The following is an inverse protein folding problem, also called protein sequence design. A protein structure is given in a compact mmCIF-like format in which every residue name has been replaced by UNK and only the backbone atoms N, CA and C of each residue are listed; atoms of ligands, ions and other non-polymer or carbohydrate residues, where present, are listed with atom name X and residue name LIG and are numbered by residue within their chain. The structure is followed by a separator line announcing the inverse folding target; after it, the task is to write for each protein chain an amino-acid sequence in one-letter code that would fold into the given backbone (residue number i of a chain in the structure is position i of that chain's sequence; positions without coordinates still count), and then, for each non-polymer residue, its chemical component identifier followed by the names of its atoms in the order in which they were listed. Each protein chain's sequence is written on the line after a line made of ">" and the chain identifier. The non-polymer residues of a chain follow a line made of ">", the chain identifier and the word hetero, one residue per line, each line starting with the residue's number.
data_IF_032717204320
#
_entry.id   IF_032717204320
#
_cell.length_a   1.000
_cell.length_b   1.000
_cell.length_c   1.000
_cell.angle_alpha   90.00
_cell.angle_beta   90.00
_cell.angle_gamma   90.00
#
_symmetry.space_group_name_H-M   'P 1'
#
loop_
_entity.id
_entity.type
_entity.pdbx_description
1 polymer ?
2 water ?
#
# COMPACT_ATOMS: atom_id res chain seq x y z
N UNK A 33 2.46 5.82 27.31
CA UNK A 33 1.35 4.94 27.81
C UNK A 33 1.47 3.51 27.26
N UNK A 34 2.30 3.29 26.23
CA UNK A 34 2.48 1.94 25.61
C UNK A 34 3.80 1.33 26.10
N UNK A 35 3.73 0.15 26.69
CA UNK A 35 4.91 -0.62 27.17
C UNK A 35 5.05 -1.91 26.33
N UNK A 36 6.21 -2.09 25.70
CA UNK A 36 6.59 -3.35 25.01
C UNK A 36 7.13 -4.32 26.07
N UNK A 37 6.55 -5.52 26.16
CA UNK A 37 6.92 -6.57 27.14
C UNK A 37 7.69 -7.72 26.46
N UNK A 38 7.50 -7.94 25.16
CA UNK A 38 8.16 -9.03 24.43
C UNK A 38 8.36 -8.64 22.97
N UNK A 39 9.50 -9.03 22.40
CA UNK A 39 9.82 -8.89 20.96
C UNK A 39 10.64 -10.11 20.54
N UNK A 40 10.09 -10.94 19.66
CA UNK A 40 10.77 -12.21 19.29
C UNK A 40 10.43 -12.59 17.86
N UNK A 41 11.19 -13.56 17.34
CA UNK A 41 11.00 -14.12 15.99
C UNK A 41 9.89 -15.16 16.05
N UNK A 42 9.00 -15.16 15.07
CA UNK A 42 7.98 -16.25 14.91
C UNK A 42 8.26 -16.90 13.56
N UNK A 43 8.51 -18.22 13.59
CA UNK A 43 8.92 -19.02 12.40
C UNK A 43 7.73 -19.84 11.93
N UNK A 44 7.76 -20.36 10.68
CA UNK A 44 6.69 -21.24 10.21
C UNK A 44 6.65 -22.53 11.05
N UNK A 45 5.46 -22.87 11.57
CA UNK A 45 5.25 -24.03 12.46
C UNK A 45 4.76 -25.22 11.63
N UNK A 46 5.69 -25.85 10.90
CA UNK A 46 5.36 -26.98 10.00
C UNK A 46 4.82 -28.15 10.83
N UNK A 47 5.37 -28.34 12.03
CA UNK A 47 5.02 -29.42 12.97
C UNK A 47 3.56 -29.35 13.43
N UNK A 48 2.95 -28.16 13.48
CA UNK A 48 1.52 -27.98 13.85
C UNK A 48 0.68 -28.98 13.05
N UNK A 49 1.16 -29.30 11.84
CA UNK A 49 0.45 -30.02 10.84
C UNK A 49 1.15 -31.29 10.39
N UNK A 50 2.25 -31.65 11.06
CA UNK A 50 3.14 -32.75 10.66
C UNK A 50 3.76 -32.57 9.27
N UNK A 51 3.72 -31.37 8.70
CA UNK A 51 4.23 -31.08 7.33
C UNK A 51 5.76 -31.19 7.35
N UNK A 52 6.37 -31.54 6.23
CA UNK A 52 7.84 -31.50 6.06
C UNK A 52 8.30 -30.09 6.38
N UNK A 53 9.40 -29.91 7.14
CA UNK A 53 10.03 -28.60 7.26
C UNK A 53 10.35 -28.04 5.86
N UNK A 54 10.19 -26.72 5.70
CA UNK A 54 10.59 -26.02 4.48
C UNK A 54 12.10 -26.08 4.31
N UNK A 55 12.58 -26.14 3.07
CA UNK A 55 14.02 -26.09 2.80
C UNK A 55 14.45 -24.66 2.96
N UNK A 56 15.29 -24.37 3.96
CA UNK A 56 15.69 -22.99 4.34
C UNK A 56 16.75 -22.45 3.38
N UNK A 57 17.16 -23.22 2.37
CA UNK A 57 18.03 -22.77 1.25
C UNK A 57 17.17 -22.24 0.09
N UNK A 58 15.84 -22.36 0.16
CA UNK A 58 14.90 -21.90 -0.90
C UNK A 58 15.09 -20.39 -1.13
N UNK A 59 15.09 -20.00 -2.39
CA UNK A 59 15.29 -18.58 -2.83
C UNK A 59 14.23 -18.27 -3.86
N UNK A 60 13.56 -17.12 -3.74
CA UNK A 60 12.58 -16.64 -4.75
C UNK A 60 13.10 -15.33 -5.33
N UNK A 61 13.42 -15.28 -6.65
CA UNK A 61 13.86 -14.03 -7.27
C UNK A 61 12.70 -13.03 -7.30
N UNK A 62 12.98 -11.78 -6.93
CA UNK A 62 12.00 -10.67 -7.10
C UNK A 62 11.77 -10.46 -8.60
N UNK A 63 10.51 -10.22 -8.98
CA UNK A 63 10.12 -9.97 -10.39
C UNK A 63 10.46 -8.54 -10.78
N UNK A 64 10.35 -8.21 -12.07
CA UNK A 64 10.56 -6.82 -12.57
C UNK A 64 9.46 -5.92 -12.03
N UNK A 65 8.28 -6.47 -11.71
CA UNK A 65 7.16 -5.69 -11.09
C UNK A 65 7.44 -5.46 -9.60
N UNK A 66 8.03 -6.42 -8.88
CA UNK A 66 8.47 -6.16 -7.48
C UNK A 66 9.48 -5.01 -7.48
N UNK A 67 10.47 -5.07 -8.39
CA UNK A 67 11.61 -4.13 -8.41
C UNK A 67 11.18 -2.76 -8.98
N UNK A 68 9.98 -2.65 -9.55
CA UNK A 68 9.37 -1.38 -9.99
C UNK A 68 8.71 -0.66 -8.81
N UNK A 69 8.45 -1.37 -7.70
CA UNK A 69 7.66 -0.80 -6.59
C UNK A 69 8.60 -0.24 -5.52
N UNK A 70 8.03 0.36 -4.48
CA UNK A 70 8.76 1.08 -3.41
C UNK A 70 9.58 0.10 -2.59
N UNK A 71 10.86 0.40 -2.39
CA UNK A 71 11.78 -0.33 -1.47
C UNK A 71 11.67 0.35 -0.09
N UNK A 72 10.64 0.00 0.67
CA UNK A 72 10.23 0.75 1.89
C UNK A 72 9.26 -0.09 2.71
N UNK A 73 9.08 0.26 3.98
CA UNK A 73 8.10 -0.40 4.88
C UNK A 73 6.85 0.48 4.95
N UNK A 74 5.69 -0.16 4.88
CA UNK A 74 4.36 0.48 4.97
C UNK A 74 3.71 -0.01 6.26
N UNK A 75 3.12 0.89 7.05
CA UNK A 75 2.49 0.54 8.34
C UNK A 75 0.99 0.86 8.32
N UNK A 76 0.22 -0.01 8.95
CA UNK A 76 -1.27 0.08 9.06
C UNK A 76 -1.67 -0.43 10.43
N UNK A 77 -2.79 0.07 10.94
CA UNK A 77 -3.29 -0.23 12.31
C UNK A 77 -4.74 -0.70 12.21
N UNK A 78 -5.05 -1.82 12.85
CA UNK A 78 -6.41 -2.38 13.03
C UNK A 78 -6.76 -2.37 14.51
N UNK A 79 -8.01 -2.09 14.86
CA UNK A 79 -8.51 -2.12 16.26
C UNK A 79 -9.70 -3.09 16.37
N UNK A 80 -9.70 -3.88 17.44
CA UNK A 80 -10.73 -4.90 17.78
C UNK A 80 -11.26 -4.62 19.18
N UNK A 81 -12.59 -4.72 19.35
CA UNK A 81 -13.28 -4.63 20.67
C UNK A 81 -12.92 -5.86 21.51
N UNK A 82 -12.93 -5.70 22.83
CA UNK A 82 -12.85 -6.82 23.81
C UNK A 82 -14.14 -7.64 23.73
N UNK A 83 -14.11 -8.98 23.96
CA UNK A 83 -12.87 -9.73 24.16
C UNK A 83 -12.19 -10.13 22.84
N UNK A 84 -10.85 -10.20 22.85
CA UNK A 84 -10.03 -10.60 21.69
C UNK A 84 -9.15 -11.78 22.10
N UNK A 85 -8.73 -12.64 21.14
CA UNK A 85 -7.91 -13.80 21.46
C UNK A 85 -6.62 -13.37 22.16
N UNK A 86 -6.09 -14.19 23.08
CA UNK A 86 -4.83 -13.87 23.78
C UNK A 86 -3.63 -13.96 22.82
N UNK A 87 -2.53 -13.33 23.19
CA UNK A 87 -1.27 -13.28 22.38
C UNK A 87 -0.84 -14.69 21.95
N UNK A 88 -0.94 -15.71 22.82
CA UNK A 88 -0.47 -17.07 22.53
C UNK A 88 -1.29 -17.66 21.37
N UNK A 89 -2.59 -17.37 21.32
CA UNK A 89 -3.49 -17.86 20.24
C UNK A 89 -3.12 -17.11 18.94
N UNK A 90 -2.93 -15.80 19.03
CA UNK A 90 -2.50 -14.97 17.87
C UNK A 90 -1.13 -15.45 17.37
N UNK A 91 -0.19 -15.74 18.29
CA UNK A 91 1.18 -16.16 17.92
C UNK A 91 1.12 -17.52 17.20
N UNK A 92 0.38 -18.48 17.74
CA UNK A 92 0.23 -19.83 17.15
C UNK A 92 -0.40 -19.70 15.75
N UNK A 93 -1.38 -18.80 15.58
CA UNK A 93 -2.02 -18.55 14.28
C UNK A 93 -1.02 -17.98 13.28
N UNK A 94 -0.13 -17.11 13.73
CA UNK A 94 0.93 -16.50 12.88
C UNK A 94 1.90 -17.59 12.42
N UNK A 95 2.34 -18.46 13.35
CA UNK A 95 3.24 -19.59 13.04
C UNK A 95 2.64 -20.49 11.97
N UNK A 96 1.33 -20.74 12.04
CA UNK A 96 0.62 -21.61 11.08
C UNK A 96 0.50 -20.88 9.73
N UNK A 97 0.11 -19.61 9.72
CA UNK A 97 -0.04 -18.81 8.48
C UNK A 97 1.31 -18.72 7.75
N UNK A 98 2.43 -18.60 8.48
CA UNK A 98 3.76 -18.38 7.85
C UNK A 98 4.20 -19.63 7.07
N UNK A 99 3.65 -20.80 7.35
CA UNK A 99 3.88 -22.02 6.53
C UNK A 99 3.50 -21.74 5.07
N UNK A 100 2.42 -20.99 4.84
CA UNK A 100 1.92 -20.70 3.47
C UNK A 100 2.30 -19.29 3.03
N UNK A 101 3.08 -18.56 3.83
CA UNK A 101 3.58 -17.19 3.55
C UNK A 101 5.04 -17.08 4.05
N UNK A 102 5.87 -18.03 3.63
CA UNK A 102 7.28 -18.12 4.07
C UNK A 102 8.05 -16.85 3.66
N UNK A 103 7.58 -16.12 2.64
CA UNK A 103 8.19 -14.82 2.22
C UNK A 103 8.32 -13.94 3.46
N UNK A 104 7.30 -13.91 4.31
CA UNK A 104 7.25 -12.97 5.46
C UNK A 104 8.12 -13.46 6.63
N UNK A 105 8.65 -14.69 6.58
CA UNK A 105 9.62 -15.21 7.57
C UNK A 105 11.04 -15.19 6.99
N UNK A 106 11.19 -14.66 5.77
CA UNK A 106 12.46 -14.68 5.02
C UNK A 106 13.26 -13.39 5.17
N UNK A 107 14.30 -13.23 4.37
CA UNK A 107 15.21 -12.05 4.39
C UNK A 107 15.54 -11.69 2.94
N UNK A 108 15.76 -10.41 2.67
CA UNK A 108 16.18 -9.96 1.31
C UNK A 108 17.66 -10.29 1.14
N UNK A 109 18.00 -10.82 -0.03
CA UNK A 109 19.40 -11.05 -0.46
C UNK A 109 19.47 -11.15 -1.96
N UNK A 110 20.32 -12.04 -2.48
CA UNK A 110 20.52 -12.21 -3.94
C UNK A 110 20.43 -13.70 -4.29
N UNK A 111 19.98 -14.01 -5.52
CA UNK A 111 19.89 -15.40 -6.06
C UNK A 111 21.23 -15.73 -6.73
N UNK A 112 21.32 -16.93 -7.32
CA UNK A 112 22.51 -17.48 -8.01
C UNK A 112 23.00 -16.52 -9.12
N UNK A 113 22.09 -15.84 -9.81
CA UNK A 113 22.40 -14.93 -10.94
C UNK A 113 22.81 -13.54 -10.43
N UNK A 114 22.61 -13.26 -9.14
CA UNK A 114 22.94 -11.97 -8.50
C UNK A 114 21.75 -11.02 -8.49
N UNK A 115 20.57 -11.47 -8.94
CA UNK A 115 19.34 -10.68 -8.90
C UNK A 115 18.79 -10.61 -7.47
N UNK A 116 18.13 -9.51 -7.12
CA UNK A 116 17.53 -9.35 -5.77
C UNK A 116 16.53 -10.49 -5.57
N UNK A 117 16.53 -11.09 -4.38
CA UNK A 117 15.68 -12.26 -4.10
C UNK A 117 15.22 -12.26 -2.64
N UNK A 118 14.15 -13.01 -2.39
CA UNK A 118 13.70 -13.34 -1.01
C UNK A 118 14.37 -14.68 -0.65
N UNK A 119 15.22 -14.67 0.36
CA UNK A 119 15.78 -15.90 0.97
C UNK A 119 14.72 -16.47 1.91
N UNK A 120 14.14 -17.62 1.59
CA UNK A 120 13.15 -18.29 2.47
C UNK A 120 13.92 -19.08 3.55
N UNK A 121 14.71 -18.36 4.34
CA UNK A 121 15.60 -18.96 5.38
C UNK A 121 14.82 -19.17 6.69
N UNK A 122 13.55 -18.76 6.74
CA UNK A 122 12.66 -18.94 7.92
C UNK A 122 13.28 -18.31 9.16
N UNK A 123 14.08 -17.25 9.02
CA UNK A 123 14.66 -16.49 10.15
C UNK A 123 13.54 -15.92 11.03
N UNK A 124 12.37 -15.60 10.46
CA UNK A 124 11.15 -15.29 11.22
C UNK A 124 10.64 -13.88 11.03
N UNK A 125 9.34 -13.68 11.22
CA UNK A 125 8.70 -12.35 11.30
C UNK A 125 8.91 -11.84 12.72
N UNK A 126 8.96 -10.52 12.93
CA UNK A 126 9.01 -9.99 14.31
C UNK A 126 7.60 -9.95 14.88
N UNK A 127 7.46 -10.40 16.13
CA UNK A 127 6.18 -10.41 16.88
C UNK A 127 6.39 -9.67 18.21
N UNK A 128 5.80 -8.48 18.31
CA UNK A 128 5.99 -7.54 19.46
C UNK A 128 4.68 -7.49 20.25
N UNK A 129 4.78 -7.74 21.57
CA UNK A 129 3.64 -7.74 22.51
C UNK A 129 3.76 -6.50 23.40
N UNK A 130 2.70 -5.69 23.45
CA UNK A 130 2.64 -4.40 24.16
C UNK A 130 1.33 -4.30 24.95
N UNK A 131 1.34 -3.46 25.99
CA UNK A 131 0.11 -3.10 26.74
C UNK A 131 0.06 -1.57 26.80
N UNK A 132 -1.16 -1.02 26.82
CA UNK A 132 -1.44 0.41 26.99
C UNK A 132 -2.23 0.57 28.29
N UNK A 133 -1.82 1.51 29.14
CA UNK A 133 -2.45 1.71 30.48
C UNK A 133 -3.56 2.76 30.35
N UNK A 134 -4.37 2.64 29.30
CA UNK A 134 -5.58 3.47 29.05
C UNK A 134 -6.60 2.60 28.32
N UNK A 135 -7.88 2.93 28.44
CA UNK A 135 -8.97 2.32 27.64
C UNK A 135 -8.84 2.83 26.20
N UNK A 136 -9.01 1.95 25.21
CA UNK A 136 -8.86 2.35 23.78
C UNK A 136 -9.87 3.46 23.45
N UNK A 137 -11.08 3.38 24.02
CA UNK A 137 -12.18 4.35 23.77
C UNK A 137 -11.74 5.77 24.14
N UNK A 138 -10.84 5.93 25.11
CA UNK A 138 -10.39 7.24 25.66
C UNK A 138 -9.54 8.00 24.64
N UNK A 139 -8.89 7.28 23.70
CA UNK A 139 -7.99 7.87 22.66
C UNK A 139 -8.63 7.74 21.27
N UNK A 140 -9.85 7.20 21.18
CA UNK A 140 -10.55 7.01 19.88
C UNK A 140 -11.37 8.25 19.53
N UNK A 141 -11.44 8.65 18.25
CA UNK A 141 -10.79 7.92 17.17
C UNK A 141 -9.31 8.35 17.08
N UNK A 142 -8.41 7.40 16.81
CA UNK A 142 -6.96 7.70 16.66
C UNK A 142 -6.80 8.65 15.47
N UNK A 143 -5.89 9.62 15.62
CA UNK A 143 -5.62 10.66 14.60
C UNK A 143 -4.26 10.35 13.96
N UNK A 144 -4.07 10.71 12.68
CA UNK A 144 -2.83 10.40 11.96
C UNK A 144 -1.73 11.38 12.36
N UNK A 145 -1.15 11.18 13.55
CA UNK A 145 0.00 11.94 14.10
C UNK A 145 1.13 10.97 14.44
N UNK A 146 2.31 11.48 14.81
CA UNK A 146 3.50 10.68 15.19
C UNK A 146 3.16 9.73 16.35
N UNK A 147 2.11 10.02 17.13
CA UNK A 147 1.68 9.20 18.29
C UNK A 147 1.35 7.77 17.87
N UNK A 148 0.74 7.56 16.68
CA UNK A 148 0.30 6.21 16.23
C UNK A 148 1.51 5.34 15.85
N UNK A 149 2.70 5.93 15.63
CA UNK A 149 3.94 5.15 15.32
C UNK A 149 4.22 4.16 16.46
N UNK A 150 3.77 4.45 17.68
CA UNK A 150 4.00 3.59 18.88
C UNK A 150 3.13 2.32 18.85
N UNK A 151 2.23 2.18 17.87
CA UNK A 151 1.28 1.04 17.79
C UNK A 151 1.74 -0.01 16.76
N UNK A 152 2.90 0.20 16.13
CA UNK A 152 3.50 -0.79 15.19
C UNK A 152 5.01 -0.76 15.31
N UNK A 153 5.72 -1.85 14.94
CA UNK A 153 7.18 -1.84 14.96
C UNK A 153 7.66 -0.79 13.94
N UNK A 154 8.85 -0.25 14.17
CA UNK A 154 9.47 0.75 13.28
C UNK A 154 9.80 0.13 11.93
N UNK A 155 9.52 0.87 10.85
CA UNK A 155 10.02 0.58 9.50
C UNK A 155 11.20 1.47 9.15
N UNK A 156 11.71 2.25 10.10
CA UNK A 156 12.66 3.37 9.84
C UNK A 156 14.04 3.15 10.48
N UNK A 157 14.24 2.04 11.21
CA UNK A 157 15.52 1.77 11.94
C UNK A 157 16.22 0.55 11.34
N UNK A 158 15.97 0.26 10.05
CA UNK A 158 16.66 -0.79 9.27
C UNK A 158 16.43 -2.19 9.82
N UNK A 159 15.17 -2.62 10.04
CA UNK A 159 14.91 -3.99 10.51
C UNK A 159 15.33 -5.00 9.43
N UNK A 160 15.74 -6.21 9.82
CA UNK A 160 16.08 -7.31 8.89
C UNK A 160 14.78 -8.04 8.48
N UNK A 161 13.82 -8.11 9.40
CA UNK A 161 12.52 -8.77 9.16
C UNK A 161 11.77 -8.01 8.05
N UNK A 162 11.02 -8.75 7.22
CA UNK A 162 10.21 -8.20 6.12
C UNK A 162 8.76 -7.99 6.60
N UNK A 163 8.36 -8.73 7.64
CA UNK A 163 7.02 -8.64 8.27
C UNK A 163 7.26 -8.37 9.76
N UNK A 164 6.72 -7.27 10.26
CA UNK A 164 6.79 -6.91 11.70
C UNK A 164 5.39 -6.63 12.21
N UNK A 165 5.02 -7.31 13.29
CA UNK A 165 3.64 -7.29 13.86
C UNK A 165 3.72 -6.89 15.32
N UNK A 166 2.83 -5.99 15.73
CA UNK A 166 2.67 -5.58 17.15
C UNK A 166 1.23 -5.82 17.57
N UNK A 167 1.04 -6.50 18.70
CA UNK A 167 -0.29 -6.69 19.35
C UNK A 167 -0.27 -5.87 20.64
N UNK A 168 -1.09 -4.83 20.70
CA UNK A 168 -1.18 -3.89 21.85
C UNK A 168 -2.53 -4.12 22.56
N UNK A 169 -2.47 -4.56 23.81
CA UNK A 169 -3.66 -4.83 24.66
C UNK A 169 -3.95 -3.59 25.49
N UNK A 170 -5.10 -2.97 25.28
CA UNK A 170 -5.52 -1.75 26.03
C UNK A 170 -6.18 -2.16 27.34
N UNK A 171 -6.37 -1.20 28.23
CA UNK A 171 -6.71 -1.41 29.67
C UNK A 171 -8.00 -2.22 29.80
N UNK A 172 -8.97 -2.01 28.90
CA UNK A 172 -10.24 -2.73 28.99
C UNK A 172 -10.38 -3.89 28.03
N UNK A 173 -9.27 -4.36 27.47
CA UNK A 173 -9.22 -5.65 26.73
C UNK A 173 -9.23 -5.48 25.23
N UNK A 174 -9.41 -4.26 24.73
CA UNK A 174 -9.41 -3.97 23.27
C UNK A 174 -8.02 -4.33 22.72
N UNK A 175 -7.95 -4.76 21.46
CA UNK A 175 -6.68 -5.18 20.82
C UNK A 175 -6.42 -4.28 19.61
N UNK A 176 -5.22 -3.70 19.56
CA UNK A 176 -4.70 -3.05 18.32
C UNK A 176 -3.64 -3.97 17.71
N UNK A 177 -3.81 -4.28 16.42
CA UNK A 177 -2.80 -5.03 15.60
C UNK A 177 -2.15 -4.02 14.66
N UNK A 178 -0.84 -3.82 14.80
CA UNK A 178 -0.05 -2.94 13.92
C UNK A 178 0.82 -3.79 13.01
N UNK A 179 0.80 -3.51 11.71
CA UNK A 179 1.64 -4.20 10.70
C UNK A 179 2.64 -3.20 10.12
N UNK A 180 3.89 -3.64 9.97
CA UNK A 180 4.97 -2.94 9.24
C UNK A 180 5.54 -3.92 8.23
N UNK A 181 5.38 -3.65 6.94
CA UNK A 181 5.58 -4.65 5.86
C UNK A 181 6.43 -4.06 4.72
N UNK A 182 7.31 -4.87 4.15
CA UNK A 182 8.19 -4.46 3.02
C UNK A 182 7.35 -4.41 1.73
N UNK A 183 7.25 -3.25 1.10
CA UNK A 183 6.50 -3.10 -0.17
C UNK A 183 7.19 -3.92 -1.30
N UNK A 184 8.49 -4.19 -1.22
CA UNK A 184 9.20 -4.90 -2.33
C UNK A 184 8.71 -6.36 -2.40
N UNK A 185 8.15 -6.90 -1.31
CA UNK A 185 7.70 -8.32 -1.24
C UNK A 185 6.28 -8.44 -1.83
N UNK A 186 5.38 -7.55 -1.43
CA UNK A 186 3.94 -7.63 -1.76
C UNK A 186 3.39 -6.23 -2.02
N UNK A 187 2.39 -6.15 -2.90
CA UNK A 187 1.59 -4.91 -3.08
C UNK A 187 0.48 -4.92 -2.02
N UNK A 188 -0.39 -3.92 -2.05
CA UNK A 188 -1.49 -3.78 -1.07
C UNK A 188 -2.37 -5.02 -1.06
N UNK A 189 -2.61 -5.60 -2.23
CA UNK A 189 -3.55 -6.75 -2.39
C UNK A 189 -2.95 -8.01 -1.77
N UNK A 190 -1.72 -8.37 -2.12
CA UNK A 190 -1.04 -9.59 -1.58
C UNK A 190 -0.67 -9.38 -0.11
N UNK A 191 -0.37 -8.15 0.34
CA UNK A 191 -0.17 -7.84 1.77
C UNK A 191 -1.49 -8.11 2.52
N UNK A 192 -2.60 -7.58 2.00
CA UNK A 192 -3.94 -7.83 2.57
C UNK A 192 -4.26 -9.31 2.66
N UNK A 193 -3.91 -10.10 1.63
CA UNK A 193 -4.16 -11.56 1.62
C UNK A 193 -3.46 -12.18 2.84
N UNK A 194 -2.24 -11.74 3.15
CA UNK A 194 -1.50 -12.27 4.33
C UNK A 194 -2.25 -11.89 5.61
N UNK A 195 -2.67 -10.62 5.77
CA UNK A 195 -3.42 -10.19 6.98
C UNK A 195 -4.59 -11.13 7.20
N UNK A 196 -5.34 -11.41 6.13
CA UNK A 196 -6.53 -12.30 6.18
C UNK A 196 -6.09 -13.73 6.50
N UNK A 197 -5.01 -14.21 5.87
CA UNK A 197 -4.49 -15.59 6.05
C UNK A 197 -4.10 -15.80 7.52
N UNK A 198 -3.50 -14.81 8.16
CA UNK A 198 -3.16 -14.92 9.60
C UNK A 198 -4.46 -15.14 10.39
N UNK A 199 -5.49 -14.34 10.11
CA UNK A 199 -6.80 -14.43 10.82
C UNK A 199 -7.45 -15.79 10.56
N UNK A 200 -7.45 -16.27 9.31
CA UNK A 200 -7.99 -17.60 8.95
C UNK A 200 -7.25 -18.70 9.73
N UNK A 201 -5.92 -18.72 9.68
CA UNK A 201 -5.09 -19.75 10.37
C UNK A 201 -5.40 -19.71 11.87
N UNK A 202 -5.53 -18.51 12.45
CA UNK A 202 -5.80 -18.36 13.91
C UNK A 202 -7.12 -19.06 14.27
N UNK A 203 -8.15 -18.91 13.43
CA UNK A 203 -9.51 -19.49 13.65
C UNK A 203 -9.53 -20.98 13.29
N UNK A 204 -8.53 -21.46 12.55
CA UNK A 204 -8.50 -22.84 12.02
C UNK A 204 -9.27 -22.98 10.72
N UNK A 205 -9.55 -21.86 10.03
CA UNK A 205 -10.18 -21.84 8.69
C UNK A 205 -9.07 -22.01 7.63
N UNK A 206 -9.37 -22.68 6.53
CA UNK A 206 -8.42 -22.89 5.41
C UNK A 206 -8.00 -21.52 4.87
N UNK A 207 -6.71 -21.35 4.57
CA UNK A 207 -6.22 -20.08 3.97
C UNK A 207 -6.84 -19.94 2.57
N UNK A 208 -7.39 -18.77 2.29
CA UNK A 208 -8.18 -18.51 1.06
C UNK A 208 -8.01 -17.03 0.72
N UNK A 209 -7.35 -16.65 -0.40
CA UNK A 209 -6.92 -17.60 -1.44
C UNK A 209 -5.71 -18.49 -1.13
N UNK A 210 -5.59 -19.59 -1.87
CA UNK A 210 -4.39 -20.47 -1.84
C UNK A 210 -3.23 -19.65 -2.38
N UNK A 211 -2.17 -19.39 -1.58
CA UNK A 211 -1.02 -18.62 -2.07
C UNK A 211 -0.33 -19.27 -3.28
N UNK A 212 0.22 -18.42 -4.14
CA UNK A 212 1.03 -18.80 -5.32
C UNK A 212 2.38 -18.10 -5.18
N UNK A 213 3.46 -18.87 -5.12
CA UNK A 213 4.80 -18.42 -4.67
C UNK A 213 5.85 -18.40 -5.78
N UNK A 214 5.64 -19.12 -6.89
CA UNK A 214 6.70 -19.35 -7.90
C UNK A 214 6.80 -18.13 -8.81
N UNK A 215 7.39 -17.04 -8.31
CA UNK A 215 7.51 -15.75 -9.04
C UNK A 215 8.30 -15.92 -10.34
N UNK A 216 9.29 -16.82 -10.37
CA UNK A 216 10.15 -17.05 -11.56
C UNK A 216 9.29 -17.53 -12.75
N UNK A 217 8.12 -18.13 -12.50
CA UNK A 217 7.19 -18.64 -13.53
C UNK A 217 6.45 -17.50 -14.24
N UNK A 218 6.40 -16.32 -13.63
CA UNK A 218 5.57 -15.18 -14.10
C UNK A 218 6.44 -14.16 -14.85
N UNK A 219 5.80 -13.44 -15.78
CA UNK A 219 6.33 -12.20 -16.40
C UNK A 219 7.61 -12.50 -17.20
N UNK A 220 7.67 -13.66 -17.86
CA UNK A 220 8.76 -13.98 -18.81
C UNK A 220 8.69 -12.96 -19.95
N UNK A 221 9.83 -12.42 -20.41
CA UNK A 221 9.81 -11.51 -21.57
C UNK A 221 9.36 -12.27 -22.83
N UNK A 222 8.79 -11.55 -23.79
CA UNK A 222 8.36 -12.11 -25.09
C UNK A 222 9.61 -12.39 -25.93
N UNK A 223 9.50 -13.31 -26.90
CA UNK A 223 10.57 -13.60 -27.90
C UNK A 223 9.95 -13.44 -29.28
N UNK A 224 10.34 -12.40 -30.06
CA UNK A 224 11.33 -11.41 -29.63
C UNK A 224 10.78 -10.36 -28.64
N UNK A 225 11.67 -9.62 -27.97
CA UNK A 225 11.33 -8.46 -27.11
C UNK A 225 10.56 -7.44 -27.95
N UNK A 226 9.53 -6.83 -27.38
CA UNK A 226 8.63 -5.88 -28.08
C UNK A 226 8.25 -4.74 -27.14
N UNK A 227 8.98 -3.63 -27.19
CA UNK A 227 8.69 -2.41 -26.40
C UNK A 227 7.79 -1.50 -27.23
N UNK A 228 6.60 -1.15 -26.73
CA UNK A 228 5.57 -0.40 -27.48
C UNK A 228 5.35 1.00 -26.89
N UNK A 229 5.87 1.27 -25.70
CA UNK A 229 5.75 2.56 -24.97
C UNK A 229 7.14 3.02 -24.54
N UNK A 230 7.26 4.30 -24.23
CA UNK A 230 8.49 4.90 -23.66
C UNK A 230 8.40 4.82 -22.14
N UNK A 231 9.25 3.98 -21.53
CA UNK A 231 9.25 3.74 -20.05
C UNK A 231 10.28 4.66 -19.36
N UNK A 232 11.20 5.25 -20.11
CA UNK A 232 12.12 6.28 -19.55
C UNK A 232 11.31 7.53 -19.20
N UNK A 233 11.49 8.05 -17.99
CA UNK A 233 10.71 9.18 -17.47
C UNK A 233 9.36 8.75 -16.92
N UNK A 234 9.03 7.47 -17.02
CA UNK A 234 7.74 6.92 -16.47
C UNK A 234 8.09 5.99 -15.32
N UNK A 235 8.44 4.72 -15.58
CA UNK A 235 8.83 3.74 -14.52
C UNK A 235 10.33 3.85 -14.20
N UNK A 236 11.14 4.41 -15.10
CA UNK A 236 12.61 4.44 -14.96
C UNK A 236 13.16 5.85 -15.13
N UNK A 237 14.21 6.15 -14.36
CA UNK A 237 14.98 7.42 -14.42
C UNK A 237 16.47 7.09 -14.32
N UNK A 238 17.36 7.99 -14.80
CA UNK A 238 18.80 7.79 -14.64
C UNK A 238 19.18 7.74 -13.17
N UNK A 239 20.13 6.84 -12.83
CA UNK A 239 20.69 6.81 -11.50
C UNK A 239 21.22 8.20 -11.20
N UNK A 240 20.80 8.72 -10.04
CA UNK A 240 21.24 10.00 -9.43
C UNK A 240 21.84 9.63 -8.07
N UNK A 241 23.03 10.12 -7.72
CA UNK A 241 23.66 9.79 -6.41
C UNK A 241 23.66 11.06 -5.55
N UNK A 246 21.32 16.09 5.53
CA UNK A 246 21.64 17.02 6.66
C UNK A 246 20.41 17.13 7.55
N UNK A 247 20.62 17.35 8.86
CA UNK A 247 19.57 17.60 9.81
C UNK A 247 19.63 19.08 10.08
N UNK A 248 18.49 19.75 10.13
CA UNK A 248 18.38 21.15 10.59
C UNK A 248 18.64 22.17 9.50
N UNK A 249 18.53 21.78 8.22
CA UNK A 249 18.51 22.72 7.07
C UNK A 249 17.07 22.93 6.60
N UNK A 250 16.07 22.46 7.37
CA UNK A 250 14.62 22.48 7.01
C UNK A 250 13.85 23.37 8.01
N UNK A 251 14.50 24.41 8.55
CA UNK A 251 13.97 25.25 9.65
C UNK A 251 12.83 26.16 9.21
N UNK A 252 12.90 26.72 8.00
CA UNK A 252 11.90 27.66 7.44
C UNK A 252 10.84 26.90 6.62
N UNK A 253 10.81 25.57 6.73
CA UNK A 253 9.81 24.72 6.02
C UNK A 253 8.48 24.78 6.77
N UNK A 254 7.37 24.83 6.04
CA UNK A 254 6.00 24.68 6.59
C UNK A 254 5.84 23.23 7.06
N UNK A 255 5.17 23.01 8.19
CA UNK A 255 4.88 21.64 8.68
C UNK A 255 3.82 21.01 7.76
N UNK A 256 3.97 19.72 7.49
CA UNK A 256 2.97 18.90 6.75
C UNK A 256 2.04 18.28 7.79
N UNK A 257 0.73 18.53 7.65
CA UNK A 257 -0.30 18.02 8.59
C UNK A 257 -1.19 17.04 7.83
N UNK A 258 -1.38 15.84 8.38
CA UNK A 258 -2.22 14.78 7.75
C UNK A 258 -3.67 15.09 8.13
N UNK A 259 -4.47 15.50 7.15
CA UNK A 259 -5.92 15.83 7.32
C UNK A 259 -6.74 14.61 6.91
N UNK A 260 -7.74 14.23 7.71
CA UNK A 260 -8.76 13.24 7.26
C UNK A 260 -9.85 14.01 6.52
N UNK A 261 -10.09 13.64 5.26
CA UNK A 261 -11.09 14.27 4.36
C UNK A 261 -12.19 13.25 4.09
N UNK A 262 -13.38 13.48 4.66
CA UNK A 262 -14.53 12.55 4.62
C UNK A 262 -15.39 12.85 3.40
N UNK A 263 -15.59 11.84 2.55
CA UNK A 263 -16.51 11.86 1.39
C UNK A 263 -17.77 11.05 1.75
N UNK A 264 -18.85 11.73 2.09
CA UNK A 264 -20.14 11.09 2.46
C UNK A 264 -20.72 10.34 1.26
N UNK A 265 -21.53 9.32 1.51
CA UNK A 265 -22.29 8.59 0.46
C UNK A 265 -22.96 9.61 -0.45
N UNK A 266 -23.60 10.61 0.15
CA UNK A 266 -24.35 11.68 -0.57
C UNK A 266 -23.39 12.47 -1.47
N UNK A 267 -22.24 12.88 -0.95
CA UNK A 267 -21.27 13.70 -1.72
C UNK A 267 -20.74 12.87 -2.91
N UNK A 268 -20.36 11.61 -2.67
CA UNK A 268 -19.88 10.69 -3.74
C UNK A 268 -20.96 10.62 -4.84
N UNK A 269 -22.23 10.43 -4.46
CA UNK A 269 -23.37 10.29 -5.39
C UNK A 269 -23.47 11.51 -6.31
N UNK A 270 -23.34 12.72 -5.76
CA UNK A 270 -23.40 14.00 -6.51
C UNK A 270 -22.16 14.10 -7.43
N UNK A 271 -20.99 13.76 -6.90
CA UNK A 271 -19.69 13.81 -7.62
C UNK A 271 -19.74 12.85 -8.81
N UNK A 272 -20.24 11.63 -8.59
CA UNK A 272 -20.32 10.57 -9.64
C UNK A 272 -21.38 10.95 -10.67
N UNK A 273 -22.52 11.49 -10.23
CA UNK A 273 -23.62 11.98 -11.11
C UNK A 273 -23.06 13.03 -12.07
N UNK A 274 -22.33 14.01 -11.52
CA UNK A 274 -21.63 15.10 -12.26
C UNK A 274 -20.69 14.52 -13.31
N UNK A 275 -19.83 13.58 -12.91
CA UNK A 275 -18.74 13.02 -13.74
C UNK A 275 -19.32 12.13 -14.84
N UNK A 276 -20.41 11.40 -14.55
CA UNK A 276 -20.98 10.33 -15.39
C UNK A 276 -22.01 10.88 -16.41
N UNK A 277 -22.37 12.16 -16.31
CA UNK A 277 -23.43 12.78 -17.13
C UNK A 277 -23.15 12.51 -18.62
N UNK A 278 -24.12 11.90 -19.31
CA UNK A 278 -24.09 11.67 -20.77
C UNK A 278 -23.29 10.43 -21.15
N UNK A 279 -22.74 9.68 -20.19
CA UNK A 279 -21.90 8.48 -20.45
C UNK A 279 -22.77 7.23 -20.44
N UNK A 280 -22.38 6.16 -21.18
CA UNK A 280 -23.17 4.94 -21.24
C UNK A 280 -22.98 4.08 -19.97
N UNK A 281 -22.00 4.44 -19.13
CA UNK A 281 -21.72 3.74 -17.85
C UNK A 281 -21.09 4.72 -16.86
N UNK A 282 -21.56 4.74 -15.59
CA UNK A 282 -21.04 5.67 -14.58
C UNK A 282 -19.54 5.49 -14.28
N UNK A 283 -18.89 6.59 -13.90
CA UNK A 283 -17.50 6.60 -13.50
C UNK A 283 -17.40 5.93 -12.15
N UNK A 284 -16.25 5.36 -11.82
CA UNK A 284 -16.02 4.64 -10.53
C UNK A 284 -15.85 5.66 -9.40
N UNK A 285 -16.19 5.27 -8.17
CA UNK A 285 -15.94 6.06 -6.95
C UNK A 285 -14.44 6.42 -6.90
N UNK A 286 -13.56 5.45 -7.13
CA UNK A 286 -12.09 5.65 -7.06
C UNK A 286 -11.68 6.80 -7.98
N UNK A 287 -12.07 6.74 -9.26
CA UNK A 287 -11.60 7.71 -10.28
C UNK A 287 -12.20 9.09 -9.98
N UNK A 288 -13.46 9.15 -9.51
CA UNK A 288 -14.15 10.42 -9.15
C UNK A 288 -13.46 11.09 -7.96
N UNK A 289 -13.15 10.32 -6.90
CA UNK A 289 -12.53 10.82 -5.64
C UNK A 289 -11.09 11.27 -5.97
N UNK A 290 -10.35 10.48 -6.75
CA UNK A 290 -8.98 10.83 -7.20
C UNK A 290 -9.02 12.18 -7.94
N UNK A 291 -9.91 12.32 -8.94
CA UNK A 291 -10.06 13.57 -9.73
C UNK A 291 -10.32 14.75 -8.79
N UNK A 292 -11.25 14.59 -7.84
CA UNK A 292 -11.65 15.65 -6.88
C UNK A 292 -10.45 16.07 -6.00
N UNK A 293 -9.74 15.09 -5.45
CA UNK A 293 -8.57 15.36 -4.56
C UNK A 293 -7.46 16.05 -5.34
N UNK A 294 -7.22 15.60 -6.59
CA UNK A 294 -6.18 16.15 -7.48
C UNK A 294 -6.44 17.65 -7.71
N UNK A 295 -7.68 17.97 -8.07
CA UNK A 295 -8.14 19.36 -8.36
C UNK A 295 -8.10 20.19 -7.07
N UNK A 296 -8.59 19.65 -5.95
CA UNK A 296 -8.60 20.32 -4.63
C UNK A 296 -7.18 20.62 -4.17
N UNK A 297 -6.28 19.62 -4.24
CA UNK A 297 -4.84 19.75 -3.87
C UNK A 297 -4.18 20.87 -4.71
N UNK A 298 -4.46 20.88 -6.01
CA UNK A 298 -3.85 21.85 -6.98
C UNK A 298 -4.29 23.27 -6.59
N UNK A 299 -5.58 23.47 -6.33
CA UNK A 299 -6.08 24.79 -5.87
C UNK A 299 -5.41 25.14 -4.53
N UNK A 300 -5.36 24.20 -3.59
CA UNK A 300 -4.85 24.43 -2.21
C UNK A 300 -3.38 24.87 -2.26
N UNK A 301 -2.62 24.34 -3.21
CA UNK A 301 -1.17 24.64 -3.35
C UNK A 301 -0.97 26.02 -3.99
N UNK A 302 -2.01 26.59 -4.63
CA UNK A 302 -1.95 27.87 -5.34
C UNK A 302 -0.82 27.89 -6.35
N UNK A 303 -0.81 26.93 -7.28
CA UNK A 303 0.24 26.83 -8.32
C UNK A 303 -0.04 27.86 -9.41
N UNK A 304 1.02 28.37 -10.03
CA UNK A 304 0.99 29.03 -11.36
C UNK A 304 0.12 28.18 -12.29
N UNK A 305 -0.83 28.82 -13.00
CA UNK A 305 -1.75 28.18 -13.96
C UNK A 305 -1.03 27.39 -15.04
N UNK A 306 0.21 27.77 -15.37
CA UNK A 306 1.03 27.12 -16.40
C UNK A 306 1.81 25.92 -15.89
N UNK A 307 1.81 25.67 -14.58
CA UNK A 307 2.59 24.57 -13.95
C UNK A 307 2.03 23.21 -14.42
N UNK A 308 2.90 22.28 -14.76
CA UNK A 308 2.53 20.87 -15.10
C UNK A 308 2.18 20.14 -13.79
N UNK A 309 1.07 19.41 -13.76
CA UNK A 309 0.66 18.58 -12.59
C UNK A 309 0.22 17.20 -13.08
N UNK A 310 0.64 16.16 -12.38
CA UNK A 310 0.31 14.76 -12.68
C UNK A 310 -0.16 14.09 -11.39
N UNK A 311 -1.10 13.15 -11.50
CA UNK A 311 -1.45 12.24 -10.38
C UNK A 311 -1.04 10.83 -10.79
N UNK A 312 -0.31 10.13 -9.91
CA UNK A 312 0.06 8.71 -10.05
C UNK A 312 -1.02 7.85 -9.39
N UNK A 313 -1.66 6.99 -10.19
CA UNK A 313 -2.75 6.06 -9.75
C UNK A 313 -2.25 4.63 -9.96
N UNK A 314 -2.22 3.83 -8.91
CA UNK A 314 -1.83 2.39 -8.99
C UNK A 314 -2.87 1.64 -9.81
N UNK A 315 -2.42 0.79 -10.73
CA UNK A 315 -3.29 -0.07 -11.58
C UNK A 315 -2.92 -1.53 -11.30
N UNK A 316 -3.89 -2.32 -10.85
CA UNK A 316 -3.73 -3.76 -10.54
C UNK A 316 -3.72 -4.54 -11.84
N UNK A 317 -2.59 -5.15 -12.19
CA UNK A 317 -2.40 -5.89 -13.45
C UNK A 317 -2.93 -7.31 -13.42
N UNK A 318 -3.37 -7.82 -12.26
CA UNK A 318 -3.75 -9.27 -12.13
C UNK A 318 -4.79 -9.65 -13.19
N UNK A 319 -5.90 -8.94 -13.27
CA UNK A 319 -7.02 -9.22 -14.21
C UNK A 319 -6.73 -8.66 -15.60
N UNK A 320 -5.83 -7.67 -15.71
CA UNK A 320 -5.57 -6.94 -16.97
C UNK A 320 -4.62 -7.78 -17.85
N UNK A 321 -3.71 -8.53 -17.25
CA UNK A 321 -2.72 -9.29 -18.04
C UNK A 321 -3.37 -10.59 -18.55
N UNK A 322 -2.82 -11.11 -19.64
CA UNK A 322 -3.27 -12.36 -20.30
C UNK A 322 -2.06 -13.26 -20.51
N UNK A 323 -1.99 -14.45 -19.85
CA UNK A 323 -3.00 -14.91 -18.90
C UNK A 323 -3.06 -14.11 -17.59
N UNK A 324 -4.16 -14.24 -16.86
CA UNK A 324 -4.39 -13.47 -15.61
C UNK A 324 -3.50 -14.02 -14.50
N UNK A 325 -3.09 -13.17 -13.59
CA UNK A 325 -2.28 -13.54 -12.41
C UNK A 325 -3.24 -13.96 -11.30
N UNK A 326 -3.03 -15.13 -10.67
CA UNK A 326 -3.98 -15.63 -9.67
C UNK A 326 -4.11 -14.72 -8.44
N UNK A 327 -5.30 -14.73 -7.85
CA UNK A 327 -5.66 -13.95 -6.63
C UNK A 327 -4.63 -14.21 -5.54
N UNK A 328 -4.12 -15.43 -5.42
CA UNK A 328 -3.21 -15.85 -4.33
C UNK A 328 -1.76 -15.48 -4.60
N UNK A 329 -1.44 -14.92 -5.76
CA UNK A 329 -0.04 -14.55 -6.10
C UNK A 329 0.51 -13.61 -5.00
N UNK A 330 1.67 -13.91 -4.42
CA UNK A 330 2.15 -13.21 -3.20
C UNK A 330 2.94 -11.94 -3.53
N UNK A 331 3.22 -11.68 -4.81
CA UNK A 331 4.08 -10.55 -5.24
C UNK A 331 3.33 -9.27 -5.57
N UNK A 332 4.08 -8.28 -6.04
CA UNK A 332 3.56 -6.99 -6.58
C UNK A 332 3.07 -7.21 -8.02
N UNK A 333 1.94 -6.62 -8.39
CA UNK A 333 1.41 -6.66 -9.78
C UNK A 333 0.87 -5.26 -10.12
N UNK A 334 1.64 -4.22 -9.83
CA UNK A 334 1.22 -2.79 -9.97
C UNK A 334 2.08 -2.08 -11.02
N UNK A 335 1.44 -1.34 -11.90
CA UNK A 335 2.05 -0.19 -12.61
C UNK A 335 1.15 1.03 -12.40
N UNK A 336 1.57 2.20 -12.87
CA UNK A 336 0.88 3.48 -12.55
C UNK A 336 0.36 4.17 -13.81
N UNK A 337 -0.89 4.61 -13.78
CA UNK A 337 -1.41 5.64 -14.72
C UNK A 337 -0.91 7.00 -14.23
N UNK A 338 -0.45 7.86 -15.13
CA UNK A 338 0.12 9.18 -14.75
C UNK A 338 -0.55 10.26 -15.59
N UNK A 339 -1.89 10.44 -15.48
CA UNK A 339 -2.57 11.51 -16.22
C UNK A 339 -1.94 12.86 -15.86
N UNK A 340 -1.77 13.73 -16.85
CA UNK A 340 -1.00 15.00 -16.73
C UNK A 340 -1.75 16.11 -17.47
N UNK A 341 -1.82 17.29 -16.87
CA UNK A 341 -2.42 18.52 -17.45
C UNK A 341 -1.71 19.70 -16.80
N UNK A 342 -2.17 20.93 -17.07
CA UNK A 342 -1.68 22.14 -16.37
C UNK A 342 -2.61 22.45 -15.20
N UNK A 343 -2.09 23.09 -14.15
CA UNK A 343 -2.84 23.50 -12.95
C UNK A 343 -4.03 24.36 -13.36
N UNK A 344 -3.82 25.31 -14.28
CA UNK A 344 -4.86 26.23 -14.79
C UNK A 344 -6.02 25.47 -15.41
N UNK A 345 -5.74 24.54 -16.33
CA UNK A 345 -6.79 23.73 -17.01
C UNK A 345 -7.54 22.87 -15.97
N UNK A 346 -6.81 22.29 -15.01
CA UNK A 346 -7.41 21.36 -14.01
C UNK A 346 -8.40 22.13 -13.12
N UNK A 347 -8.02 23.29 -12.61
CA UNK A 347 -8.84 24.02 -11.60
C UNK A 347 -9.97 24.80 -12.28
N UNK A 348 -9.85 25.20 -13.54
CA UNK A 348 -10.86 26.06 -14.23
C UNK A 348 -11.90 25.20 -14.98
N UNK A 349 -11.57 23.95 -15.33
CA UNK A 349 -12.55 23.02 -15.95
C UNK A 349 -13.27 22.28 -14.84
N UNK A 350 -14.49 21.76 -15.08
CA UNK A 350 -15.23 21.00 -14.07
C UNK A 350 -14.47 19.72 -13.71
N UNK A 351 -14.77 19.11 -12.57
CA UNK A 351 -14.09 17.87 -12.10
C UNK A 351 -14.36 16.74 -13.12
N UNK A 352 -15.48 16.82 -13.84
CA UNK A 352 -15.86 15.85 -14.91
C UNK A 352 -14.69 15.69 -15.90
N UNK A 353 -14.06 16.81 -16.29
CA UNK A 353 -12.96 16.82 -17.29
C UNK A 353 -11.74 16.10 -16.71
N UNK A 354 -11.47 16.27 -15.42
CA UNK A 354 -10.39 15.59 -14.67
C UNK A 354 -10.66 14.07 -14.63
N UNK A 355 -11.91 13.67 -14.39
CA UNK A 355 -12.29 12.22 -14.30
C UNK A 355 -12.10 11.60 -15.68
N UNK A 356 -12.46 12.31 -16.74
CA UNK A 356 -12.34 11.86 -18.15
C UNK A 356 -10.86 11.62 -18.47
N UNK A 357 -9.98 12.52 -18.06
CA UNK A 357 -8.52 12.38 -18.27
C UNK A 357 -8.00 11.15 -17.52
N UNK A 358 -8.40 10.98 -16.25
CA UNK A 358 -7.99 9.83 -15.41
C UNK A 358 -8.52 8.52 -16.05
N UNK A 359 -9.81 8.48 -16.39
CA UNK A 359 -10.45 7.29 -17.02
C UNK A 359 -9.66 6.88 -18.27
N UNK A 360 -9.38 7.81 -19.19
CA UNK A 360 -8.69 7.50 -20.47
C UNK A 360 -7.28 6.98 -20.17
N UNK A 361 -6.56 7.59 -19.22
CA UNK A 361 -5.15 7.23 -18.93
C UNK A 361 -5.11 5.85 -18.26
N UNK A 362 -6.01 5.58 -17.32
CA UNK A 362 -6.07 4.27 -16.60
C UNK A 362 -6.37 3.16 -17.62
N UNK A 363 -7.22 3.41 -18.61
CA UNK A 363 -7.62 2.40 -19.62
C UNK A 363 -6.43 2.04 -20.51
N UNK A 364 -5.44 2.93 -20.65
CA UNK A 364 -4.23 2.67 -21.47
C UNK A 364 -3.27 1.72 -20.74
N UNK A 365 -3.41 1.55 -19.43
CA UNK A 365 -2.51 0.65 -18.65
C UNK A 365 -3.10 -0.77 -18.72
N UNK A 366 -2.92 -1.42 -19.87
CA UNK A 366 -3.62 -2.68 -20.23
C UNK A 366 -2.56 -3.77 -20.38
N UNK A 367 -2.96 -4.95 -20.84
CA UNK A 367 -2.07 -6.13 -21.02
C UNK A 367 -0.82 -5.71 -21.80
N UNK A 368 -1.00 -5.03 -22.94
CA UNK A 368 0.09 -4.61 -23.82
C UNK A 368 1.03 -3.65 -23.11
N UNK A 369 0.51 -2.80 -22.23
CA UNK A 369 1.36 -1.86 -21.44
C UNK A 369 2.23 -2.65 -20.46
N UNK A 370 1.63 -3.54 -19.67
CA UNK A 370 2.38 -4.43 -18.73
C UNK A 370 3.45 -5.21 -19.48
N UNK A 371 3.11 -5.79 -20.64
CA UNK A 371 4.06 -6.63 -21.42
C UNK A 371 5.18 -5.77 -22.01
N UNK A 372 4.88 -4.53 -22.41
CA UNK A 372 5.90 -3.55 -22.89
C UNK A 372 6.90 -3.26 -21.77
N UNK A 373 6.39 -3.00 -20.57
CA UNK A 373 7.22 -2.73 -19.38
C UNK A 373 8.14 -3.92 -19.10
N UNK A 374 7.55 -5.12 -19.04
CA UNK A 374 8.30 -6.38 -18.76
C UNK A 374 9.42 -6.54 -19.80
N UNK A 375 9.10 -6.37 -21.08
CA UNK A 375 10.10 -6.52 -22.17
C UNK A 375 11.19 -5.45 -22.03
N UNK A 376 10.82 -4.20 -21.73
CA UNK A 376 11.81 -3.12 -21.53
C UNK A 376 12.75 -3.47 -20.36
N UNK A 377 12.19 -3.93 -19.23
CA UNK A 377 12.95 -4.23 -17.99
C UNK A 377 13.92 -5.40 -18.25
N UNK A 378 13.61 -6.26 -19.22
CA UNK A 378 14.43 -7.45 -19.59
C UNK A 378 15.35 -7.16 -20.79
N UNK A 379 15.37 -5.93 -21.31
CA UNK A 379 16.03 -5.60 -22.60
C UNK A 379 17.54 -5.39 -22.43
N UNK A 380 18.01 -5.03 -21.23
CA UNK A 380 19.41 -4.64 -20.96
C UNK A 380 19.60 -3.14 -20.94
N UNK A 381 18.62 -2.37 -21.40
CA UNK A 381 18.65 -0.88 -21.43
C UNK A 381 18.82 -0.35 -20.01
N UNK A 382 18.16 -0.98 -19.03
CA UNK A 382 18.18 -0.53 -17.61
C UNK A 382 19.62 -0.59 -17.09
N UNK A 383 20.33 -1.68 -17.39
CA UNK A 383 21.71 -1.94 -16.92
C UNK A 383 22.68 -1.02 -17.70
N UNK A 384 22.55 -0.99 -19.03
CA UNK A 384 23.44 -0.21 -19.93
C UNK A 384 23.30 1.29 -19.66
N UNK A 385 22.09 1.80 -19.43
CA UNK A 385 21.83 3.25 -19.24
C UNK A 385 21.83 3.62 -17.76
N UNK A 386 22.10 2.65 -16.87
CA UNK A 386 22.14 2.87 -15.40
C UNK A 386 20.82 3.51 -14.94
N UNK A 387 19.69 2.91 -15.33
CA UNK A 387 18.34 3.39 -14.94
C UNK A 387 17.97 2.77 -13.59
N UNK A 388 17.14 3.47 -12.82
CA UNK A 388 16.57 3.00 -11.52
C UNK A 388 15.07 3.30 -11.53
N UNK A 389 14.33 2.69 -10.61
CA UNK A 389 12.86 2.84 -10.48
C UNK A 389 12.54 4.29 -10.11
N UNK A 390 11.50 4.87 -10.72
CA UNK A 390 10.93 6.19 -10.34
C UNK A 390 10.17 6.06 -9.01
N UNK A 391 9.67 4.87 -8.67
CA UNK A 391 9.08 4.60 -7.34
C UNK A 391 10.19 4.75 -6.30
N UNK A 392 10.38 5.96 -5.79
CA UNK A 392 11.53 6.34 -4.92
C UNK A 392 10.98 6.83 -3.57
N UNK A 393 11.01 5.95 -2.57
CA UNK A 393 10.46 6.18 -1.21
C UNK A 393 11.25 7.26 -0.47
N UNK A 394 12.51 7.48 -0.87
CA UNK A 394 13.47 8.37 -0.17
C UNK A 394 13.32 9.80 -0.68
N UNK A 395 12.10 10.34 -0.66
CA UNK A 395 11.79 11.70 -1.18
C UNK A 395 10.34 12.08 -0.82
N UNK A 396 10.19 13.24 -0.18
CA UNK A 396 8.91 13.76 0.37
C UNK A 396 8.45 14.94 -0.50
N UNK A 397 9.13 15.16 -1.64
CA UNK A 397 9.02 16.38 -2.50
C UNK A 397 8.14 16.06 -3.71
N UNK A 398 6.82 15.95 -3.53
CA UNK A 398 5.87 15.52 -4.60
C UNK A 398 5.35 16.72 -5.41
N UNK A 399 4.98 17.83 -4.75
CA UNK A 399 4.41 19.03 -5.44
C UNK A 399 5.29 19.36 -6.65
N UNK A 400 4.73 19.64 -7.85
CA UNK A 400 3.30 19.89 -8.07
C UNK A 400 2.46 18.65 -8.44
N UNK A 401 3.00 17.46 -8.20
CA UNK A 401 2.33 16.18 -8.52
C UNK A 401 1.68 15.64 -7.25
N UNK A 402 0.79 14.68 -7.40
CA UNK A 402 0.22 13.93 -6.24
C UNK A 402 0.32 12.44 -6.56
N UNK A 403 0.28 11.64 -5.51
CA UNK A 403 0.21 10.17 -5.60
C UNK A 403 -0.99 9.74 -4.78
N UNK A 404 -1.84 8.90 -5.34
CA UNK A 404 -2.99 8.32 -4.59
C UNK A 404 -2.73 6.84 -4.40
N UNK A 405 -2.63 6.43 -3.14
CA UNK A 405 -2.56 5.00 -2.72
C UNK A 405 -3.98 4.60 -2.28
N UNK A 406 -4.68 3.82 -3.09
CA UNK A 406 -6.06 3.35 -2.75
C UNK A 406 -5.97 2.10 -1.88
N UNK A 407 -6.47 2.19 -0.65
CA UNK A 407 -6.69 1.04 0.27
C UNK A 407 -8.19 0.73 0.33
N UNK A 408 -8.94 1.02 -0.73
CA UNK A 408 -10.42 0.86 -0.76
C UNK A 408 -10.77 -0.64 -0.62
N UNK A 409 -9.88 -1.54 -1.04
CA UNK A 409 -10.11 -3.02 -0.95
C UNK A 409 -9.27 -3.62 0.18
N UNK A 410 -8.83 -2.81 1.14
CA UNK A 410 -8.14 -3.32 2.36
C UNK A 410 -9.07 -4.31 3.05
N UNK A 411 -8.55 -5.47 3.51
CA UNK A 411 -9.37 -6.42 4.26
C UNK A 411 -9.97 -5.74 5.49
N UNK A 412 -11.25 -6.01 5.75
CA UNK A 412 -11.95 -5.52 6.94
C UNK A 412 -12.86 -6.62 7.47
N UNK A 413 -13.96 -6.89 6.74
CA UNK A 413 -14.99 -7.89 7.13
C UNK A 413 -14.35 -9.29 7.19
N UNK A 414 -13.38 -9.57 6.32
CA UNK A 414 -12.68 -10.89 6.25
C UNK A 414 -11.61 -11.02 7.35
N UNK A 415 -11.28 -9.93 8.05
CA UNK A 415 -10.24 -9.91 9.11
C UNK A 415 -10.86 -10.33 10.44
N UNK A 416 -10.82 -11.62 10.76
CA UNK A 416 -11.50 -12.17 11.97
C UNK A 416 -10.62 -13.25 12.60
N UNK A 417 -10.06 -12.97 13.78
CA UNK A 417 -9.17 -13.88 14.55
C UNK A 417 -10.00 -14.82 15.43
N UNK A 418 -11.33 -14.71 15.37
CA UNK A 418 -12.27 -15.50 16.20
C UNK A 418 -13.00 -14.65 17.24
N UNK A 419 -12.67 -13.35 17.32
CA UNK A 419 -13.35 -12.39 18.22
C UNK A 419 -14.19 -11.40 17.44
N UNK A 420 -14.40 -11.62 16.15
CA UNK A 420 -15.18 -10.72 15.26
C UNK A 420 -14.27 -9.83 14.42
N UNK A 421 -14.87 -9.07 13.49
CA UNK A 421 -14.14 -8.19 12.56
C UNK A 421 -13.66 -6.96 13.34
N UNK A 422 -12.69 -6.19 12.80
CA UNK A 422 -12.23 -4.96 13.44
C UNK A 422 -13.34 -3.90 13.37
N UNK A 423 -13.29 -2.91 14.25
CA UNK A 423 -14.26 -1.78 14.26
C UNK A 423 -13.60 -0.52 13.69
N UNK A 424 -12.28 -0.55 13.49
CA UNK A 424 -11.48 0.63 13.10
C UNK A 424 -10.17 0.16 12.45
N UNK A 425 -9.71 0.93 11.47
CA UNK A 425 -8.42 0.74 10.76
C UNK A 425 -7.96 2.10 10.27
N UNK A 426 -6.66 2.30 10.12
CA UNK A 426 -6.10 3.57 9.60
C UNK A 426 -4.68 3.33 9.13
N UNK A 427 -4.18 4.15 8.18
CA UNK A 427 -2.78 4.12 7.80
C UNK A 427 -1.98 4.73 8.96
N UNK A 428 -0.72 4.37 9.09
CA UNK A 428 0.22 5.03 10.01
C UNK A 428 0.51 6.45 9.52
N UNK A 429 1.25 7.20 10.32
CA UNK A 429 1.64 8.61 10.10
C UNK A 429 2.72 8.67 9.01
N UNK A 430 2.40 9.26 7.87
CA UNK A 430 3.33 9.41 6.72
C UNK A 430 3.14 10.82 6.16
N UNK A 431 3.76 11.83 6.81
CA UNK A 431 3.54 13.25 6.47
C UNK A 431 4.32 13.67 5.21
N UNK A 432 4.04 12.99 4.10
CA UNK A 432 4.61 13.28 2.75
C UNK A 432 3.58 14.12 1.99
N UNK A 433 3.87 15.40 1.78
CA UNK A 433 2.91 16.34 1.15
C UNK A 433 2.49 15.76 -0.21
N UNK A 434 1.18 15.62 -0.45
CA UNK A 434 0.63 15.18 -1.74
C UNK A 434 0.58 13.68 -1.91
N UNK A 435 0.99 12.89 -0.90
CA UNK A 435 0.79 11.41 -0.90
C UNK A 435 -0.51 11.10 -0.17
N UNK A 436 -1.58 10.83 -0.93
CA UNK A 436 -2.97 10.65 -0.42
C UNK A 436 -3.27 9.15 -0.28
N UNK A 437 -3.88 8.76 0.83
CA UNK A 437 -4.28 7.35 1.07
C UNK A 437 -5.80 7.31 1.26
N UNK A 438 -6.49 6.53 0.42
CA UNK A 438 -7.98 6.39 0.43
C UNK A 438 -8.36 5.13 1.20
N UNK A 439 -9.26 5.26 2.18
CA UNK A 439 -9.78 4.13 2.98
C UNK A 439 -11.29 4.07 2.81
N UNK A 440 -11.90 2.87 2.88
CA UNK A 440 -13.35 2.74 2.96
C UNK A 440 -13.79 3.17 4.37
N UNK A 441 -15.07 3.50 4.57
CA UNK A 441 -15.65 3.84 5.88
C UNK A 441 -15.53 2.62 6.81
N UNK A 442 -14.85 2.77 7.95
CA UNK A 442 -14.73 1.69 8.98
C UNK A 442 -16.10 1.45 9.65
N UNK A 443 -17.13 2.17 9.20
CA UNK A 443 -18.55 1.99 9.61
C UNK A 443 -19.30 1.12 8.60
N UNK A 444 -18.70 0.84 7.44
CA UNK A 444 -19.35 0.11 6.33
C UNK A 444 -20.56 0.85 5.77
N UNK A 445 -20.57 2.18 5.86
CA UNK A 445 -21.73 3.04 5.50
C UNK A 445 -21.56 3.60 4.07
N UNK A 446 -20.52 3.17 3.35
CA UNK A 446 -20.32 3.48 1.92
C UNK A 446 -19.80 4.89 1.66
N UNK A 447 -19.31 5.60 2.68
CA UNK A 447 -18.52 6.84 2.52
C UNK A 447 -17.05 6.46 2.33
N UNK A 448 -16.19 7.42 2.03
CA UNK A 448 -14.72 7.20 1.83
C UNK A 448 -13.96 8.23 2.68
N UNK A 449 -12.87 7.82 3.32
CA UNK A 449 -11.96 8.72 4.07
C UNK A 449 -10.63 8.80 3.32
N UNK A 450 -10.18 10.00 2.97
CA UNK A 450 -8.85 10.24 2.39
C UNK A 450 -7.97 10.87 3.46
N UNK A 451 -6.78 10.33 3.67
CA UNK A 451 -5.72 10.91 4.54
C UNK A 451 -4.83 11.78 3.65
N UNK A 452 -4.94 13.10 3.80
CA UNK A 452 -4.38 14.09 2.84
C UNK A 452 -3.32 14.92 3.57
N UNK A 453 -2.02 14.65 3.39
CA UNK A 453 -0.98 15.47 3.98
C UNK A 453 -0.86 16.80 3.21
N UNK A 454 -1.10 17.91 3.91
CA UNK A 454 -1.09 19.30 3.37
C UNK A 454 -0.08 20.14 4.16
N UNK A 455 0.64 21.03 3.49
CA UNK A 455 1.32 22.17 4.16
C UNK A 455 0.24 22.90 4.96
N UNK A 456 0.54 23.26 6.22
CA UNK A 456 -0.43 23.89 7.15
C UNK A 456 -1.06 25.12 6.48
N UNK A 457 -0.25 25.89 5.74
CA UNK A 457 -0.66 27.17 5.10
C UNK A 457 -1.65 26.91 3.94
N UNK A 458 -1.77 25.67 3.45
CA UNK A 458 -2.64 25.30 2.30
C UNK A 458 -3.99 24.76 2.78
N UNK A 459 -4.13 24.45 4.07
CA UNK A 459 -5.28 23.67 4.62
C UNK A 459 -6.60 24.45 4.46
N UNK A 460 -6.61 25.75 4.71
CA UNK A 460 -7.86 26.57 4.67
C UNK A 460 -8.37 26.64 3.22
N UNK A 461 -7.49 26.84 2.22
CA UNK A 461 -7.86 26.86 0.78
C UNK A 461 -8.40 25.48 0.37
N UNK A 462 -7.74 24.40 0.80
CA UNK A 462 -8.21 23.02 0.50
C UNK A 462 -9.65 22.89 1.02
N UNK A 463 -9.87 23.25 2.28
CA UNK A 463 -11.17 23.15 2.98
C UNK A 463 -12.27 23.91 2.19
N UNK A 464 -11.95 25.09 1.65
CA UNK A 464 -12.95 25.95 0.95
C UNK A 464 -13.20 25.41 -0.48
N UNK A 465 -12.18 24.86 -1.14
CA UNK A 465 -12.36 24.29 -2.48
C UNK A 465 -13.08 22.97 -2.42
N UNK A 466 -12.97 22.26 -1.28
CA UNK A 466 -13.46 20.88 -1.17
C UNK A 466 -14.86 20.61 -1.69
N UNK A 467 -15.90 21.31 -1.23
CA UNK A 467 -17.28 21.15 -1.76
C UNK A 467 -17.40 21.91 -3.09
#
# INVERSE_FOLDING_TARGET
>A
MGSSHHHHHHSSGLVPRGSHMASMTGGQQMGRKITVHSSKAVKPEYGACGLAPGCTADVVPLTVLDKANFDTYISVIYAFHAPAPPNAVLEAGLGRALVDYREWAGRLGVDASGGRAILLNDAGARFVEATADVALDSVMPLKPTSEVLSLHPSGDDGPEELMLIQVTRFACGSLVVGFTTQHIVSDGRSTGNFFVAWSQATRGAAIDPVPVHDRASFFHPREPLHVEYEHRGVEFKPCEKAHDVVCGADGDEDEVVVNKVHFSREFISKLKAHASAGAPRPCSTLQCVVAHLWRSMTMARGLDGGETTSVAIAVDGRARMSPQVPDGYTGNVILWARPTTTAGELVTRPVKHAVELISREVARINDGYFKSFIDFANSGAVEKERLVATADAADMVLSPNIEVDSWLRIPFYDMDFGGGRPFFFMPSYLPVEGLLILLPSFLGDGSVDAYVPLFSRDMNTFKNCCYSLD
#
